data_IF_368890439692
#
_entry.id   IF_368890439692
#
_cell.length_a   1.000
_cell.length_b   1.000
_cell.length_c   1.000
_cell.angle_alpha   90.00
_cell.angle_beta   90.00
_cell.angle_gamma   90.00
#
_symmetry.space_group_name_H-M   'P 1'
#
loop_
_entity.id
_entity.type
_entity.pdbx_description
1 polymer ?
#
# COMPACT_ATOMS: atom_id res chain seq x y z
N UNK A 1 -24.21 -8.02 12.43
CA UNK A 1 -23.52 -7.15 11.10
C UNK A 1 -24.27 -6.05 11.08
N UNK A 2 -23.13 -4.50 11.72
CA UNK A 2 -23.28 -3.46 11.08
C UNK A 2 -22.59 -2.84 10.15
N UNK A 3 -22.52 -2.19 8.95
CA UNK A 3 -21.85 -1.65 7.35
C UNK A 3 -22.41 -0.49 7.64
N UNK A 4 -21.79 0.81 7.60
CA UNK A 4 -21.43 2.06 8.27
C UNK A 4 -20.85 2.44 6.60
N UNK A 5 -21.23 4.10 6.08
CA UNK A 5 -20.78 4.30 5.09
C UNK A 5 -19.20 4.86 5.81
N UNK A 6 -18.59 5.03 4.81
CA UNK A 6 -16.74 5.60 4.67
C UNK A 6 -17.29 7.27 4.04
N UNK A 7 -17.23 8.15 5.39
CA UNK A 7 -17.10 9.71 4.24
C UNK A 7 -15.72 10.48 4.15
N UNK A 8 -14.88 9.26 4.70
CA UNK A 8 -13.58 10.21 4.18
C UNK A 8 -13.40 10.87 2.72
N UNK A 9 -12.92 11.57 2.86
CA UNK A 9 -12.44 11.90 1.06
C UNK A 9 -10.68 11.13 0.83
N UNK A 10 -10.98 11.32 -0.17
CA UNK A 10 -10.13 10.06 -0.86
C UNK A 10 -9.65 10.94 -1.98
N UNK A 11 -8.71 11.95 -2.02
CA UNK A 11 -8.16 13.14 -3.10
C UNK A 11 -7.43 12.22 -4.61
N UNK A 12 -7.51 12.06 -5.85
CA UNK A 12 -7.70 11.60 -6.74
C UNK A 12 -6.00 12.09 -7.17
N UNK A 13 -5.39 11.43 -8.22
CA UNK A 13 -4.10 12.23 -8.40
C UNK A 13 -3.04 12.42 -7.71
N UNK A 14 -2.90 11.78 -6.25
CA UNK A 14 -1.71 11.95 -4.73
C UNK A 14 -0.69 10.91 -6.14
N UNK A 15 0.60 11.96 -6.38
CA UNK A 15 1.65 11.37 -7.13
C UNK A 15 2.82 10.96 -5.95
N UNK A 16 3.30 10.07 -5.67
CA UNK A 16 3.83 9.47 -4.51
C UNK A 16 5.66 9.30 -5.83
N UNK A 17 6.50 10.19 -4.88
CA UNK A 17 7.58 10.15 -5.34
C UNK A 17 8.45 8.76 -5.56
N UNK A 18 9.59 8.70 -6.67
CA UNK A 18 10.54 7.51 -6.51
C UNK A 18 11.02 6.83 -5.04
N UNK A 19 11.22 8.27 -4.89
CA UNK A 19 12.14 8.03 -3.57
C UNK A 19 10.97 7.39 -2.09
N UNK A 20 9.91 7.93 -2.24
CA UNK A 20 9.06 7.70 -1.32
C UNK A 20 8.90 6.03 -1.56
N UNK A 21 8.45 5.45 -2.76
CA UNK A 21 8.39 4.26 -3.17
C UNK A 21 9.61 3.58 -2.86
N UNK A 22 10.67 4.12 -2.64
CA UNK A 22 11.68 3.24 -2.56
C UNK A 22 12.11 2.89 -1.23
N UNK A 23 11.47 3.75 -0.30
CA UNK A 23 11.63 3.74 0.96
C UNK A 23 11.29 2.81 1.62
N UNK A 24 9.61 1.96 1.13
CA UNK A 24 9.20 0.99 1.51
C UNK A 24 9.90 -0.14 1.79
N UNK A 25 10.06 -0.80 2.77
CA UNK A 25 10.16 -2.35 2.98
C UNK A 25 9.62 -2.93 2.57
N UNK A 26 9.58 -3.30 0.96
CA UNK A 26 8.78 -4.42 0.17
C UNK A 26 9.52 -5.58 -0.63
N UNK A 27 9.34 -6.63 0.58
CA UNK A 27 9.53 -8.04 -0.35
C UNK A 27 8.72 -7.91 -1.47
N UNK A 28 9.47 -8.70 -2.28
CA UNK A 28 8.70 -9.45 -3.49
C UNK A 28 8.77 -10.37 -4.26
N UNK A 29 7.39 -11.16 -4.18
CA UNK A 29 7.21 -12.81 -4.43
C UNK A 29 7.00 -12.98 -5.81
N UNK A 30 7.36 -14.39 -6.01
CA UNK A 30 6.72 -14.86 -7.36
C UNK A 30 4.91 -14.38 -7.35
N UNK A 31 4.26 -14.43 -8.54
CA UNK A 31 3.15 -14.04 -8.61
C UNK A 31 2.06 -15.02 -7.98
N UNK A 32 1.00 -14.27 -7.30
CA UNK A 32 0.43 -15.36 -5.98
C UNK A 32 -1.22 -14.87 -6.57
N UNK A 33 -1.99 -15.16 -8.13
CA UNK A 33 -2.69 -14.40 -8.52
C UNK A 33 -2.56 -12.72 -8.31
N UNK A 34 -3.76 -11.95 -7.60
CA UNK A 34 -3.62 -10.32 -7.58
C UNK A 34 -2.84 -9.54 -6.81
N UNK A 35 -1.78 -10.35 -6.52
CA UNK A 35 -0.88 -9.86 -5.41
C UNK A 35 0.59 -10.69 -5.55
N UNK A 36 2.00 -9.74 -5.40
CA UNK A 36 3.15 -10.63 -5.67
C UNK A 36 4.19 -9.66 -4.70
N UNK A 37 3.53 -9.28 -3.67
CA UNK A 37 4.47 -8.50 -2.79
C UNK A 37 4.14 -8.87 -0.97
N UNK A 38 4.97 -8.35 -0.24
CA UNK A 38 4.68 -7.86 1.47
C UNK A 38 5.56 -6.88 1.94
N UNK A 39 4.89 -6.06 2.33
CA UNK A 39 5.20 -4.77 3.26
C UNK A 39 5.66 -5.15 4.72
N UNK A 40 6.86 -5.17 4.86
CA UNK A 40 7.54 -5.42 6.65
C UNK A 40 7.66 -4.14 7.15
N UNK A 41 7.62 -4.40 8.43
CA UNK A 41 7.74 -3.24 9.17
C UNK A 41 9.51 -2.67 8.99
N UNK A 42 9.13 -0.93 8.91
CA UNK A 42 10.79 -0.64 9.34
C UNK A 42 11.27 -1.00 10.54
N UNK A 43 12.24 -1.43 11.04
CA UNK A 43 12.90 -1.79 12.55
C UNK A 43 13.23 -0.10 12.53
N UNK A 44 13.04 0.59 13.83
CA UNK A 44 13.62 2.09 14.15
C UNK A 44 14.32 1.78 14.84
#
# INVERSE_FOLDING_TARGET
>A
MRCEIDDNIYPKGVTVSNAEMAAINLARHEFHGDWNYTIVPNSS
#
